data_IF_948265945460
#
_entry.id   IF_948265945460
#
_cell.length_a   1.000
_cell.length_b   1.000
_cell.length_c   1.000
_cell.angle_alpha   90.00
_cell.angle_beta   90.00
_cell.angle_gamma   90.00
#
_symmetry.space_group_name_H-M   'P 1'
#
loop_
_entity.id
_entity.type
_entity.pdbx_description
1 polymer ?
#
# COMPACT_ATOMS: atom_id res chain seq x y z
N UNK A 1 10.45 13.25 -9.24
CA UNK A 1 9.51 14.15 -9.85
C UNK A 1 10.98 15.44 -9.86
N UNK A 2 11.61 15.96 -10.33
CA UNK A 2 12.54 17.08 -10.30
C UNK A 2 11.98 18.32 -10.82
N UNK A 3 10.42 18.82 -10.74
CA UNK A 3 9.48 19.73 -10.94
C UNK A 3 10.00 20.86 -9.65
N UNK A 4 9.18 22.21 -9.90
CA UNK A 4 9.17 23.15 -8.98
C UNK A 4 8.64 22.93 -7.96
N UNK A 5 7.70 21.66 -7.62
CA UNK A 5 6.78 22.06 -6.80
C UNK A 5 6.96 20.95 -5.85
N UNK A 6 8.65 21.22 -5.42
CA UNK A 6 9.30 20.09 -3.79
C UNK A 6 9.08 20.75 -2.63
N UNK A 7 8.70 21.98 -2.49
CA UNK A 7 8.74 22.71 -1.04
C UNK A 7 7.22 22.98 -0.83
N UNK A 8 6.69 22.69 0.63
CA UNK A 8 5.16 22.99 0.55
C UNK A 8 4.32 24.25 0.32
N UNK A 9 5.56 25.52 0.39
CA UNK A 9 4.73 26.96 0.02
C UNK A 9 4.67 26.72 -1.58
N UNK A 10 5.51 25.91 -2.17
CA UNK A 10 5.31 26.09 -4.21
C UNK A 10 4.24 25.24 -4.10
N UNK A 11 4.35 24.26 -3.89
CA UNK A 11 2.80 23.55 -3.81
C UNK A 11 1.57 23.87 -3.54
N UNK A 12 1.62 24.55 -2.48
CA UNK A 12 0.29 25.20 -1.93
C UNK A 12 0.03 26.47 -2.54
N UNK A 13 0.71 27.30 -3.57
CA UNK A 13 0.57 28.39 -4.00
C UNK A 13 0.32 28.22 -5.10
N UNK A 14 0.90 26.87 -5.91
CA UNK A 14 0.39 26.39 -7.39
C UNK A 14 -1.18 25.99 -7.19
N UNK A 15 -1.35 25.05 -6.24
CA UNK A 15 -2.47 24.55 -6.05
C UNK A 15 -4.04 25.44 -5.44
N UNK A 16 -3.26 26.94 -5.27
CA UNK A 16 -4.41 27.70 -4.92
C UNK A 16 -4.51 28.21 -6.36
N UNK A 17 -3.90 28.58 -7.01
CA UNK A 17 -4.02 28.77 -8.71
C UNK A 17 -4.83 27.79 -9.33
N UNK A 18 -4.71 26.74 -8.81
CA UNK A 18 -5.00 25.43 -9.47
C UNK A 18 -5.12 25.25 -11.00
N UNK A 19 -6.15 25.39 -11.89
CA UNK A 19 -5.51 25.16 -13.94
C UNK A 19 -5.49 26.34 -14.51
N UNK A 20 -4.65 27.12 -13.56
CA UNK A 20 -4.62 28.55 -13.93
C UNK A 20 -3.05 28.70 -13.82
N UNK A 21 -2.78 27.55 -12.80
CA UNK A 21 -1.18 26.86 -12.76
C UNK A 21 -0.16 26.14 -13.50
N UNK A 22 0.32 26.37 -14.56
CA UNK A 22 1.00 25.37 -15.44
C UNK A 22 2.04 24.30 -14.59
N UNK A 23 2.82 25.09 -13.46
CA UNK A 23 3.58 23.82 -12.50
C UNK A 23 2.30 22.82 -11.77
N UNK A 24 1.08 22.97 -11.69
CA UNK A 24 0.34 22.03 -11.35
C UNK A 24 -0.50 21.46 -12.27
N UNK A 25 -0.73 22.08 -13.47
CA UNK A 25 -0.70 20.62 -14.55
C UNK A 25 0.42 20.54 -15.16
N UNK A 26 0.91 20.36 -14.96
CA UNK A 26 2.68 19.64 -14.89
C UNK A 26 2.93 18.60 -14.21
N UNK A 27 2.70 18.81 -12.70
CA UNK A 27 2.48 17.88 -11.89
C UNK A 27 2.02 16.90 -12.02
N UNK A 28 0.33 16.87 -12.34
CA UNK A 28 -0.46 15.93 -12.93
C UNK A 28 -0.34 15.60 -13.90
N UNK A 29 0.24 15.97 -14.89
CA UNK A 29 0.49 15.40 -15.94
C UNK A 29 1.55 14.22 -15.69
N UNK A 30 2.75 15.03 -14.92
CA UNK A 30 3.67 13.85 -14.19
C UNK A 30 2.99 12.76 -13.59
N UNK A 31 2.43 13.03 -12.74
CA UNK A 31 1.95 11.87 -11.73
C UNK A 31 1.10 10.89 -12.71
N UNK A 32 -0.11 11.63 -13.26
CA UNK A 32 -0.77 10.71 -14.39
C UNK A 32 0.31 9.52 -15.07
N UNK A 33 1.64 10.48 -15.76
CA UNK A 33 2.18 9.17 -16.53
C UNK A 33 3.02 8.35 -15.73
N UNK A 34 3.31 8.56 -14.52
CA UNK A 34 4.11 7.83 -13.71
C UNK A 34 2.99 6.43 -13.60
N UNK A 35 2.08 6.85 -12.63
CA UNK A 35 0.61 6.13 -12.75
C UNK A 35 0.71 4.90 -14.03
N UNK A 36 0.34 5.61 -15.03
CA UNK A 36 0.20 4.51 -16.74
C UNK A 36 0.83 3.68 -16.67
N UNK A 37 2.67 3.86 -16.23
CA UNK A 37 4.02 3.08 -16.64
C UNK A 37 3.60 1.88 -15.60
N UNK A 38 3.14 2.07 -14.66
CA UNK A 38 2.72 0.77 -13.85
C UNK A 38 1.61 0.09 -13.75
N UNK A 39 0.51 0.15 -14.27
CA UNK A 39 -0.47 -0.10 -14.89
C UNK A 39 -1.32 0.05 -16.24
N UNK A 40 -2.08 -0.85 -16.40
CA UNK A 40 -2.42 -0.99 -17.78
C UNK A 40 -3.56 0.33 -18.44
N UNK A 41 -3.30 1.28 -18.16
CA UNK A 41 -4.16 2.25 -18.29
C UNK A 41 -4.80 2.49 -19.69
N UNK A 42 -5.82 2.93 -20.11
CA UNK A 42 -6.43 3.47 -21.34
C UNK A 42 -6.37 4.67 -21.08
N UNK A 43 -6.95 5.53 -20.35
CA UNK A 43 -7.09 7.39 -20.19
C UNK A 43 -5.45 7.66 -19.57
N UNK A 44 -5.07 9.04 -20.14
CA UNK A 44 -4.21 9.30 -19.50
C UNK A 44 -4.39 11.20 -19.63
N UNK A 45 -3.74 11.57 -18.92
CA UNK A 45 -3.59 13.37 -18.47
C UNK A 45 -2.29 13.64 -19.51
N UNK A 46 -2.81 14.81 -20.40
CA UNK A 46 -2.10 15.20 -21.37
C UNK A 46 -1.43 16.13 -21.27
N UNK A 47 -0.43 16.71 -21.59
CA UNK A 47 0.12 18.67 -21.45
C UNK A 47 -0.96 19.47 -22.35
N UNK A 48 -1.24 20.35 -21.75
CA UNK A 48 -2.16 21.82 -22.37
C UNK A 48 -1.00 22.50 -23.82
N UNK A 49 0.07 21.68 -23.86
CA UNK A 49 0.87 22.38 -24.86
C UNK A 49 0.63 23.09 -26.25
N UNK A 50 -0.62 22.71 -26.55
CA UNK A 50 -1.49 21.98 -28.06
C UNK A 50 -2.73 23.60 -28.04
N UNK A 51 -2.87 23.77 -27.27
CA UNK A 51 -3.70 24.81 -27.11
C UNK A 51 -5.38 24.02 -26.99
N UNK A 52 -5.04 23.23 -26.24
CA UNK A 52 -6.41 22.74 -25.24
C UNK A 52 -6.64 23.73 -24.16
N UNK A 53 -8.02 23.44 -23.97
CA UNK A 53 -8.82 24.19 -23.28
C UNK A 53 -9.04 24.52 -21.78
N UNK A 54 -9.03 24.63 -20.81
CA UNK A 54 -9.29 23.95 -19.91
C UNK A 54 -10.09 22.85 -19.44
N UNK A 55 -11.19 23.27 -20.15
CA UNK A 55 -12.26 22.04 -19.78
C UNK A 55 -12.25 20.65 -20.38
N UNK A 56 -11.21 20.83 -21.58
CA UNK A 56 -10.27 19.28 -21.90
C UNK A 56 -9.53 18.93 -21.09
N UNK A 57 -8.54 19.94 -20.32
CA UNK A 57 -7.60 19.15 -19.67
C UNK A 57 -8.51 18.45 -18.33
N UNK A 58 -9.78 18.75 -17.85
CA UNK A 58 -10.83 18.69 -16.61
C UNK A 58 -11.24 17.38 -17.14
N UNK A 59 -11.74 17.15 -18.64
CA UNK A 59 -12.44 15.77 -18.73
C UNK A 59 -11.25 14.95 -18.78
N UNK A 60 -9.74 14.84 -19.37
CA UNK A 60 -8.93 14.02 -19.11
C UNK A 60 -8.59 13.65 -17.82
N UNK A 61 -8.44 14.66 -16.99
CA UNK A 61 -8.49 14.13 -15.73
C UNK A 61 -9.50 13.13 -14.93
N UNK A 62 -11.14 13.82 -15.07
CA UNK A 62 -11.99 13.08 -14.90
C UNK A 62 -11.97 11.42 -15.23
N UNK A 63 -11.66 11.25 -16.47
CA UNK A 63 -11.80 10.14 -17.29
C UNK A 63 -10.70 9.19 -16.63
N UNK A 64 -9.55 9.65 -16.56
CA UNK A 64 -8.49 9.08 -15.68
C UNK A 64 -9.06 8.53 -14.23
N UNK A 65 -9.13 9.51 -13.56
CA UNK A 65 -9.97 9.17 -12.34
C UNK A 65 -10.92 8.31 -12.09
N UNK A 66 -11.81 8.01 -13.01
CA UNK A 66 -12.63 7.52 -13.20
C UNK A 66 -12.28 5.87 -13.53
N UNK A 67 -11.44 5.71 -14.63
CA UNK A 67 -10.72 4.11 -14.52
C UNK A 67 -9.92 3.56 -13.58
N UNK A 68 -9.59 4.74 -12.63
CA UNK A 68 -8.72 4.42 -11.00
C UNK A 68 -9.94 4.63 -9.95
N UNK A 69 -11.15 4.35 -10.06
CA UNK A 69 -12.14 4.12 -9.19
C UNK A 69 -11.57 5.48 -7.89
N UNK A 70 -11.41 6.28 -8.50
CA UNK A 70 -11.29 7.21 -7.65
C UNK A 70 -12.33 7.44 -6.43
N UNK A 71 -12.38 7.77 -5.41
CA UNK A 71 -13.73 7.98 -3.88
C UNK A 71 -14.25 9.27 -4.30
N UNK A 72 -13.21 10.45 -4.47
CA UNK A 72 -13.81 11.79 -4.58
C UNK A 72 -14.91 11.89 -5.88
N UNK A 73 -16.03 12.36 -5.14
CA UNK A 73 -17.14 12.49 -6.15
C UNK A 73 -17.33 13.81 -6.18
N UNK A 74 -16.74 14.77 -6.04
CA UNK A 74 -16.35 15.96 -6.43
C UNK A 74 -15.58 16.16 -7.54
N UNK A 75 -15.01 15.44 -7.67
CA UNK A 75 -13.22 15.24 -8.76
C UNK A 75 -13.96 14.30 -10.01
N UNK A 76 -14.93 13.78 -10.32
CA UNK A 76 -15.27 12.46 -11.20
C UNK A 76 -17.25 13.20 -11.52
N UNK A 77 -17.72 13.58 -10.62
CA UNK A 77 -19.44 13.98 -10.98
C UNK A 77 -19.74 15.12 -10.21
N UNK A 78 -21.05 15.81 -10.85
CA UNK A 78 -20.86 17.27 -11.13
C UNK A 78 -20.88 17.59 -12.65
N UNK A 79 -21.08 19.31 -12.34
CA UNK A 79 -20.49 19.97 -13.64
C UNK A 79 -19.00 20.34 -14.05
N UNK A 80 -18.51 20.03 -14.66
CA UNK A 80 -17.10 20.05 -15.14
C UNK A 80 -16.30 21.29 -14.84
N UNK A 81 -17.00 22.49 -15.36
CA UNK A 81 -16.80 23.55 -15.07
C UNK A 81 -16.51 24.44 -13.23
N UNK A 82 -16.78 23.31 -12.37
CA UNK A 82 -17.02 23.12 -11.15
C UNK A 82 -16.20 22.45 -10.66
N UNK A 83 -15.24 21.63 -11.12
CA UNK A 83 -14.25 20.93 -10.79
C UNK A 83 -13.18 21.45 -10.51
N UNK A 84 -11.78 21.16 -9.55
CA UNK A 84 -10.85 21.73 -9.37
C UNK A 84 -10.49 23.34 -9.63
N UNK A 85 -11.99 23.94 -9.14
CA UNK A 85 -11.93 24.91 -8.82
C UNK A 85 -10.90 25.50 -7.16
N UNK A 86 -11.76 24.81 -5.88
CA UNK A 86 -10.98 25.09 -4.61
C UNK A 86 -9.89 24.69 -4.96
N UNK A 87 -8.88 25.23 -4.10
CA UNK A 87 -7.60 24.46 -3.36
C UNK A 87 -7.75 23.38 -2.90
N UNK A 88 -8.81 23.11 -2.12
CA UNK A 88 -8.99 21.85 -1.20
C UNK A 88 -9.21 20.73 -2.99
N UNK A 89 -9.89 20.91 -3.68
CA UNK A 89 -10.23 19.93 -4.90
C UNK A 89 -8.46 19.80 -5.74
N UNK A 90 -8.67 20.50 -5.71
CA UNK A 90 -6.78 20.77 -6.52
C UNK A 90 -5.57 19.84 -5.46
N UNK A 91 -5.84 19.99 -4.07
CA UNK A 91 -5.23 18.88 -2.92
C UNK A 91 -5.50 17.46 -2.90
N UNK A 92 -7.06 17.51 -2.73
CA UNK A 92 -7.42 16.33 -2.98
C UNK A 92 -7.03 15.45 -4.12
N UNK A 93 -6.89 15.80 -5.19
CA UNK A 93 -6.44 14.95 -6.33
C UNK A 93 -4.70 14.97 -6.43
N UNK A 94 -4.47 15.53 -5.76
CA UNK A 94 -2.91 15.36 -5.64
C UNK A 94 -2.54 14.19 -4.77
N UNK A 95 -2.75 14.72 -3.21
CA UNK A 95 -3.25 13.59 -3.04
C UNK A 95 -3.84 12.33 -3.18
N UNK A 96 -4.50 11.84 -4.20
CA UNK A 96 -4.94 10.91 -4.27
C UNK A 96 -4.07 10.11 -5.48
N UNK A 97 -3.61 10.73 -6.49
CA UNK A 97 -2.84 10.86 -7.69
C UNK A 97 -1.40 10.19 -6.91
N UNK A 98 -0.68 10.97 -6.10
CA UNK A 98 0.30 10.43 -5.13
C UNK A 98 -0.01 9.34 -4.48
N UNK A 99 -0.59 8.89 -4.05
CA UNK A 99 -0.69 7.68 -2.58
C UNK A 99 -1.32 6.21 -3.90
N UNK A 100 -1.85 6.74 -4.77
CA UNK A 100 -1.89 5.80 -6.07
C UNK A 100 -0.55 4.97 -6.74
N UNK A 101 0.13 6.44 -6.92
CA UNK A 101 1.19 5.67 -7.26
C UNK A 101 2.33 5.17 -6.26
N UNK A 102 2.18 5.59 -5.32
CA UNK A 102 2.71 5.03 -4.34
C UNK A 102 2.04 3.49 -4.07
N UNK A 103 0.99 3.50 -4.15
CA UNK A 103 0.80 1.85 -3.95
C UNK A 103 0.84 1.14 -5.67
N UNK A 104 0.78 1.87 -6.31
CA UNK A 104 1.42 0.55 -7.44
C UNK A 104 2.54 0.70 -7.23
N UNK A 105 3.57 1.47 -6.91
CA UNK A 105 5.48 1.02 -7.16
C UNK A 105 4.81 0.12 -5.86
N UNK A 106 4.63 0.23 -4.56
CA UNK A 106 4.40 -0.98 -3.78
C UNK A 106 3.87 -2.41 -4.25
N UNK A 107 2.78 -2.46 -5.25
CA UNK A 107 2.34 -3.57 -5.48
C UNK A 107 3.10 -3.94 -6.70
N UNK A 108 4.01 -3.31 -7.52
CA UNK A 108 4.53 -3.68 -8.44
C UNK A 108 6.51 -4.46 -8.14
N UNK A 109 6.76 -3.80 -6.91
CA UNK A 109 7.91 -4.21 -6.09
C UNK A 109 7.55 -5.83 -5.67
N UNK A 110 6.21 -5.82 -5.17
CA UNK A 110 6.24 -7.21 -4.83
C UNK A 110 5.68 -8.57 -5.61
N UNK A 111 5.39 -7.46 -6.74
CA UNK A 111 5.44 -9.00 -8.17
C UNK A 111 6.61 -9.11 -8.77
N UNK A 112 7.76 -8.59 -8.69
CA UNK A 112 9.08 -8.82 -9.05
C UNK A 112 9.42 -9.99 -8.11
N UNK A 113 9.37 -9.65 -6.56
CA UNK A 113 9.27 -10.69 -5.35
C UNK A 113 8.94 -12.02 -6.48
N UNK A 114 7.85 -12.29 -6.93
CA UNK A 114 7.14 -13.31 -7.07
C UNK A 114 7.61 -14.58 -7.78
N UNK A 115 8.50 -13.86 -8.50
CA UNK A 115 9.18 -14.85 -9.65
C UNK A 115 10.02 -16.02 -8.65
N UNK A 116 10.09 -17.07 -9.03
CA UNK A 116 10.93 -18.07 -7.62
C UNK A 116 12.12 -18.00 -8.21
N UNK A 117 12.98 -16.98 -8.02
CA UNK A 117 14.96 -17.22 -8.01
C UNK A 117 15.29 -17.72 -6.71
N UNK A 118 16.30 -18.47 -6.62
CA UNK A 118 16.79 -19.21 -5.43
C UNK A 118 16.94 -18.73 -4.50
N UNK A 119 16.57 -19.48 -3.42
CA UNK A 119 15.91 -19.08 -1.82
C UNK A 119 17.38 -18.70 -1.34
N UNK A 120 18.73 -18.76 -2.00
CA UNK A 120 20.03 -18.56 -1.54
C UNK A 120 20.46 -17.16 -1.86
N UNK A 121 19.95 -16.38 -2.39
CA UNK A 121 20.00 -14.98 -2.48
C UNK A 121 18.99 -14.18 -2.21
N UNK A 122 18.21 -14.62 -2.01
CA UNK A 122 16.48 -13.66 -1.41
C UNK A 122 17.77 -12.35 -0.77
N UNK A 123 17.60 -12.87 0.84
CA UNK A 123 18.70 -11.83 1.70
C UNK A 123 19.29 -10.53 0.82
N UNK A 124 20.39 -11.40 -0.12
CA UNK A 124 20.99 -9.91 -0.41
C UNK A 124 20.39 -9.48 -2.22
N UNK A 125 19.30 -9.99 -2.26
CA UNK A 125 18.63 -9.32 -3.63
C UNK A 125 17.45 -8.28 -3.01
N UNK A 126 17.28 -8.48 -1.83
CA UNK A 126 16.51 -7.49 -0.46
C UNK A 126 17.17 -6.68 -0.02
N UNK A 127 18.19 -6.50 0.39
CA UNK A 127 19.12 -5.65 0.68
C UNK A 127 19.80 -4.39 -0.67
N UNK A 128 20.24 -5.15 -1.77
CA UNK A 128 20.49 -4.70 -3.34
C UNK A 128 19.18 -3.69 -3.26
N UNK A 129 17.55 -4.50 -3.62
CA UNK A 129 16.95 -3.80 -3.79
C UNK A 129 16.55 -2.13 -2.82
N UNK A 130 16.78 -2.17 -1.43
CA UNK A 130 17.17 -1.57 -0.59
C UNK A 130 18.22 -0.22 -1.06
N UNK A 131 19.42 -0.95 -1.37
CA UNK A 131 19.94 0.08 -1.82
C UNK A 131 20.18 0.86 -3.14
N UNK A 132 19.27 -0.01 -3.70
CA UNK A 132 18.67 0.74 -5.41
C UNK A 132 17.64 2.02 -5.04
N UNK A 133 16.95 1.63 -4.35
CA UNK A 133 15.61 2.56 -3.86
C UNK A 133 16.25 3.43 -3.09
N UNK A 134 17.52 3.25 -2.46
CA UNK A 134 18.31 4.55 -1.47
C UNK A 134 19.14 5.36 -2.04
N UNK A 135 19.34 4.83 -3.64
CA UNK A 135 20.21 5.52 -4.52
C UNK A 135 21.79 5.72 -4.30
N UNK A 136 21.49 4.30 -3.35
CA UNK A 136 23.08 4.09 -3.53
C UNK A 136 24.20 3.48 -4.59
N UNK A 137 25.37 3.48 -4.63
CA UNK A 137 26.30 2.73 -5.55
C UNK A 137 25.94 1.19 -4.96
N UNK A 138 25.92 0.82 -6.17
CA UNK A 138 26.53 -0.57 -5.72
C UNK A 138 28.15 -1.04 -5.06
N UNK A 139 28.70 -0.45 -4.11
CA UNK A 139 30.08 -0.85 -4.29
C UNK A 139 30.19 -2.54 -4.29
N UNK A 140 30.48 -3.18 -4.85
CA UNK A 140 30.96 -4.62 -5.26
C UNK A 140 31.28 -5.13 -4.12
N UNK A 141 31.15 -4.74 -2.82
CA UNK A 141 31.40 -5.02 -1.34
C UNK A 141 30.67 -6.91 -1.05
N UNK A 142 31.76 -7.77 -1.22
CA UNK A 142 31.69 -9.14 -0.50
C UNK A 142 31.52 -8.82 1.01
N UNK A 143 31.38 -7.96 1.46
CA UNK A 143 30.82 -7.36 2.87
C UNK A 143 29.55 -6.66 3.06
N UNK A 144 28.62 -7.74 3.68
CA UNK A 144 27.46 -7.40 4.11
C UNK A 144 27.08 -6.16 5.37
N UNK A 145 28.02 -5.85 6.24
CA UNK A 145 28.57 -5.34 7.30
C UNK A 145 28.31 -3.88 7.22
N UNK A 146 29.75 -3.64 6.40
CA UNK A 146 29.34 -1.71 5.62
C UNK A 146 28.39 -1.52 4.88
N UNK A 147 28.06 -2.29 3.75
CA UNK A 147 26.71 -2.24 3.12
C UNK A 147 25.18 -1.60 4.09
N UNK A 148 24.98 -2.40 5.20
CA UNK A 148 24.14 -2.22 6.21
C UNK A 148 24.25 -0.77 6.98
N UNK A 149 25.71 -0.54 7.50
CA UNK A 149 25.69 0.88 7.73
C UNK A 149 25.75 1.57 6.92
N UNK A 150 25.74 1.73 5.87
CA UNK A 150 25.61 2.76 4.87
C UNK A 150 24.01 2.78 4.39
N UNK A 151 23.39 1.84 4.25
CA UNK A 151 21.93 1.88 4.15
C UNK A 151 21.69 2.27 5.43
N UNK A 152 21.79 2.45 6.95
CA UNK A 152 21.20 2.60 8.00
C UNK A 152 21.41 4.41 7.89
N UNK A 153 22.90 4.85 7.85
CA UNK A 153 23.26 6.39 7.66
C UNK A 153 22.35 7.12 6.02
N UNK A 154 21.63 6.82 5.14
CA UNK A 154 21.17 7.07 4.26
C UNK A 154 19.96 7.10 4.61
N UNK A 155 19.29 6.27 5.53
CA UNK A 155 18.03 5.94 6.08
C UNK A 155 18.35 6.96 6.96
N UNK A 156 18.86 7.56 7.70
CA UNK A 156 19.14 8.84 9.02
C UNK A 156 18.86 9.86 8.12
N UNK A 157 19.72 10.08 7.03
CA UNK A 157 19.75 11.24 6.23
C UNK A 157 18.58 11.80 5.62
N UNK A 158 17.82 10.72 5.29
CA UNK A 158 16.04 11.16 4.55
C UNK A 158 15.75 11.49 5.47
N UNK A 159 15.37 10.01 6.76
CA UNK A 159 14.08 10.70 7.74
C UNK A 159 14.80 12.22 8.32
N UNK A 160 16.07 12.96 8.93
CA UNK A 160 16.17 13.88 8.49
C UNK A 160 15.89 15.36 8.14
N UNK A 161 15.08 14.97 6.77
CA UNK A 161 14.78 15.67 6.09
C UNK A 161 13.11 16.01 6.00
N UNK A 162 12.69 14.90 6.80
CA UNK A 162 11.10 14.81 6.78
C UNK A 162 10.49 14.83 8.36
N UNK A 163 9.25 15.65 8.06
CA UNK A 163 8.82 16.16 8.93
C UNK A 163 8.68 14.89 10.43
N UNK A 164 9.15 15.42 11.89
CA UNK A 164 9.56 14.73 12.45
C UNK A 164 8.31 13.81 12.86
N UNK A 165 6.78 13.58 12.45
CA UNK A 165 5.54 12.58 12.47
C UNK A 165 5.11 12.36 11.22
N UNK A 166 6.56 12.06 10.02
CA UNK A 166 5.98 10.90 9.17
C UNK A 166 6.30 9.53 9.26
N UNK A 167 7.18 9.53 9.63
CA UNK A 167 7.43 7.58 10.41
C UNK A 167 7.19 8.24 11.81
N UNK A 168 6.09 7.20 12.44
CA UNK A 168 5.58 7.32 13.75
C UNK A 168 6.84 6.49 14.74
N UNK A 169 6.62 6.62 15.89
CA UNK A 169 7.73 6.37 16.93
C UNK A 169 7.87 4.96 16.99
N UNK A 170 8.68 4.69 17.41
CA UNK A 170 9.08 2.92 17.55
C UNK A 170 8.42 2.45 18.22
N UNK A 171 7.92 1.44 18.74
CA UNK A 171 6.71 1.19 19.56
C UNK A 171 7.95 0.64 20.62
N UNK A 172 9.19 -0.52 20.02
CA UNK A 172 10.40 -0.58 21.17
C UNK A 172 11.03 0.45 21.35
N UNK A 173 11.44 1.19 22.37
CA UNK A 173 12.28 2.92 22.52
C UNK A 173 13.33 1.97 23.30
N UNK A 174 13.85 0.66 24.15
CA UNK A 174 14.36 0.95 24.98
C UNK A 174 15.68 -0.39 24.11
N UNK A 175 16.63 -0.30 24.15
CA UNK A 175 17.52 -1.40 23.45
C UNK A 175 17.75 -2.50 24.32
N UNK A 176 17.91 -3.49 23.89
CA UNK A 176 17.50 -5.19 24.43
C UNK A 176 18.93 -4.81 24.34
N UNK A 177 19.09 -5.70 25.62
CA UNK A 177 20.62 -6.73 25.54
C UNK A 177 20.11 -8.20 25.29
N UNK A 178 21.61 -8.99 25.28
CA UNK A 178 21.60 -10.49 25.06
C UNK A 178 20.38 -11.38 25.52
N UNK A 179 20.33 -11.52 26.51
CA UNK A 179 19.28 -12.07 27.50
C UNK A 179 17.89 -11.97 27.02
N UNK A 180 17.67 -11.00 27.24
CA UNK A 180 16.29 -10.05 26.65
C UNK A 180 15.93 -10.32 24.98
N UNK A 181 16.78 -10.31 24.43
CA UNK A 181 16.71 -10.65 22.97
C UNK A 181 16.56 -12.20 22.80
N UNK A 182 16.89 -13.09 23.46
CA UNK A 182 16.53 -14.55 23.58
C UNK A 182 15.55 -14.90 24.46
N UNK A 183 15.73 -14.01 25.31
CA UNK A 183 13.80 -14.09 25.63
C UNK A 183 12.81 -13.95 24.82
N UNK A 184 12.70 -13.06 24.28
CA UNK A 184 11.96 -12.35 23.20
C UNK A 184 11.74 -13.40 22.05
N UNK A 185 12.59 -13.58 21.92
CA UNK A 185 12.81 -14.91 20.53
C UNK A 185 11.95 -16.02 21.19
N UNK A 186 11.89 -16.59 22.63
CA UNK A 186 11.26 -17.74 23.06
C UNK A 186 9.73 -16.88 23.05
N UNK A 187 9.16 -16.11 23.58
CA UNK A 187 7.95 -15.33 23.52
C UNK A 187 7.77 -15.38 22.81
N UNK A 188 8.28 -14.86 20.52
CA UNK A 188 7.68 -14.70 19.75
C UNK A 188 7.30 -15.87 19.61
N UNK A 189 8.12 -17.20 19.47
CA UNK A 189 7.86 -18.95 19.07
C UNK A 189 6.62 -19.41 19.78
N UNK A 190 6.60 -19.08 21.23
CA UNK A 190 5.29 -19.34 21.86
C UNK A 190 4.35 -19.24 21.25
N UNK A 191 4.00 -17.49 21.02
CA UNK A 191 2.96 -16.64 20.33
C UNK A 191 2.62 -17.74 19.00
N UNK A 192 3.79 -17.35 18.41
CA UNK A 192 3.76 -17.97 16.53
C UNK A 192 3.12 -19.49 16.56
N UNK A 193 3.04 -20.39 17.64
CA UNK A 193 2.82 -21.96 17.89
C UNK A 193 1.76 -21.81 18.09
N UNK A 194 1.18 -20.86 19.58
CA UNK A 194 -0.33 -20.48 19.49
C UNK A 194 -1.32 -20.25 18.29
N UNK A 195 -0.81 -19.18 17.23
CA UNK A 195 -0.79 -18.47 16.10
C UNK A 195 -1.48 -19.15 15.31
N UNK A 196 -0.56 -20.36 15.00
CA UNK A 196 0.01 -21.09 14.03
C UNK A 196 -1.31 -22.47 14.63
N UNK A 197 -1.78 -22.76 15.47
CA UNK A 197 -2.85 -23.38 15.71
C UNK A 197 -3.99 -23.01 15.63
N UNK A 198 -4.00 -21.79 16.27
CA UNK A 198 -5.59 -20.78 16.04
C UNK A 198 -6.21 -20.81 14.21
N UNK A 199 -5.06 -20.56 13.38
CA UNK A 199 -5.03 -20.53 12.14
C UNK A 199 -5.55 -21.88 11.61
N UNK A 200 -4.69 -23.16 11.82
CA UNK A 200 -5.48 -24.18 11.81
C UNK A 200 -6.90 -24.49 11.71
N UNK A 201 -6.87 -23.77 13.31
CA UNK A 201 -8.36 -24.10 13.51
C UNK A 201 -9.44 -23.65 12.98
N UNK A 202 -9.07 -22.37 12.59
CA UNK A 202 -10.20 -21.76 11.74
C UNK A 202 -9.87 -21.94 10.19
N UNK A 203 -9.11 -22.29 10.06
CA UNK A 203 -8.96 -23.18 8.19
C UNK A 203 -9.54 -24.40 8.46
N UNK A 204 -9.74 -25.73 9.49
CA UNK A 204 -10.32 -26.72 9.60
C UNK A 204 -12.01 -25.97 9.69
N UNK A 205 -12.14 -25.06 10.34
CA UNK A 205 -13.56 -24.84 10.48
C UNK A 205 -14.38 -24.40 9.49
N UNK A 206 -13.25 -23.53 8.12
CA UNK A 206 -14.12 -23.25 6.80
C UNK A 206 -14.25 -24.33 6.35
N UNK A 207 -13.05 -25.36 5.96
CA UNK A 207 -13.17 -26.54 5.75
C UNK A 207 -14.68 -27.46 5.88
N UNK A 208 -15.10 -27.61 7.21
CA UNK A 208 -16.30 -28.06 7.34
C UNK A 208 -17.51 -27.74 7.40
N UNK A 209 -17.49 -26.08 7.75
CA UNK A 209 -18.59 -25.29 7.38
C UNK A 209 -18.89 -25.49 5.49
N UNK A 210 -17.73 -25.55 4.66
CA UNK A 210 -18.20 -25.49 3.32
C UNK A 210 -18.38 -27.02 2.70
N UNK A 211 -18.10 -28.22 3.86
CA UNK A 211 -18.60 -29.46 3.57
C UNK A 211 -19.65 -29.78 4.33
N UNK A 212 -20.33 -29.10 4.84
CA UNK A 212 -21.72 -28.70 5.42
C UNK A 212 -23.00 -28.58 4.60
N UNK A 213 -22.42 -27.91 3.64
CA UNK A 213 -23.20 -27.46 2.39
C UNK A 213 -23.69 -28.51 1.42
N UNK A 214 -22.53 -29.68 1.37
CA UNK A 214 -23.17 -30.86 0.45
C UNK A 214 -23.72 -31.65 1.63
N UNK A 215 -24.42 -31.48 2.70
CA UNK A 215 -25.73 -32.42 3.27
C UNK A 215 -26.95 -32.07 2.69
N UNK A 216 -27.32 -30.81 2.10
CA UNK A 216 -28.90 -30.62 1.38
C UNK A 216 -28.67 -31.11 0.10
N UNK A 217 -29.85 -31.94 -0.55
CA UNK A 217 -29.68 -32.05 -1.80
C UNK A 217 -29.83 -31.16 -2.86
N UNK A 218 -29.99 -30.16 -2.72
CA UNK A 218 -29.74 -29.02 -3.76
C UNK A 218 -28.47 -28.32 -3.63
N UNK A 219 -27.74 -28.79 -2.99
CA UNK A 219 -26.06 -28.16 -2.88
C UNK A 219 -25.35 -29.21 -3.43
N UNK A 220 -25.66 -30.51 -3.19
CA UNK A 220 -24.25 -32.01 -3.82
C UNK A 220 -24.70 -32.05 -4.94
N UNK A 221 -25.59 -31.35 -5.77
CA UNK A 221 -25.58 -30.90 -7.64
C UNK A 221 -24.51 -30.14 -7.73
N UNK A 222 -24.28 -28.90 -6.94
CA UNK A 222 -22.84 -28.39 -6.59
C UNK A 222 -21.72 -28.27 -5.95
N UNK A 223 -21.55 -29.37 -6.02
CA UNK A 223 -20.60 -30.10 -5.08
C UNK A 223 -19.05 -29.24 -5.64
N UNK A 224 -19.39 -29.88 -7.40
CA UNK A 224 -18.05 -29.42 -8.43
C UNK A 224 -17.73 -27.94 -8.24
N UNK A 225 -18.98 -27.05 -8.89
CA UNK A 225 -19.02 -25.51 -8.51
C UNK A 225 -18.41 -25.12 -7.48
N UNK A 226 -19.04 -25.52 -6.16
CA UNK A 226 -18.31 -24.69 -4.65
C UNK A 226 -16.49 -25.32 -4.72
N UNK A 227 -16.52 -26.85 -5.13
CA UNK A 227 -15.16 -26.64 -4.75
C UNK A 227 -14.30 -26.23 -5.85
N UNK A 228 -14.55 -25.78 -7.04
CA UNK A 228 -13.68 -24.86 -8.34
C UNK A 228 -13.46 -23.29 -7.94
N UNK A 229 -14.51 -22.95 -7.05
CA UNK A 229 -14.36 -21.68 -6.18
C UNK A 229 -13.45 -21.55 -5.09
N UNK A 230 -13.80 -22.54 -4.18
CA UNK A 230 -12.91 -23.00 -2.69
C UNK A 230 -11.86 -23.38 -2.81
N UNK A 231 -11.12 -24.32 -3.47
CA UNK A 231 -10.20 -24.93 -3.57
C UNK A 231 -9.24 -23.86 -3.53
N UNK A 232 -9.22 -23.04 -4.76
CA UNK A 232 -7.76 -21.69 -4.75
C UNK A 232 -7.72 -21.06 -3.82
N UNK A 233 -8.76 -20.87 -3.16
CA UNK A 233 -8.49 -20.05 -1.93
C UNK A 233 -8.59 -21.08 -0.73
N UNK A 234 -9.26 -22.03 -0.94
CA UNK A 234 -8.12 -22.79 0.46
C UNK A 234 -6.41 -22.92 0.44
N UNK A 235 -6.08 -23.22 -0.95
CA UNK A 235 -4.58 -23.50 -0.87
C UNK A 235 -3.97 -22.19 -0.79
N UNK A 236 -4.27 -20.84 -0.81
CA UNK A 236 -3.91 -20.04 -0.68
C UNK A 236 -4.15 -19.63 0.96
N UNK A 237 -4.79 -20.05 1.87
CA UNK A 237 -4.59 -19.94 3.36
C UNK A 237 -3.94 -20.80 3.69
N UNK A 238 -2.57 -20.22 4.40
CA UNK A 238 -1.20 -20.88 5.31
C UNK A 238 -2.09 -20.56 6.48
N UNK A 239 -1.66 -22.42 7.46
CA UNK A 239 -1.63 -21.86 8.80
C UNK A 239 -0.42 -21.22 9.19
N UNK A 240 0.66 -21.23 8.74
CA UNK A 240 1.79 -20.53 9.32
C UNK A 240 1.52 -18.91 9.60
N UNK A 241 2.47 -18.74 10.76
CA UNK A 241 2.24 -17.07 11.42
C UNK A 241 3.25 -16.15 10.12
N UNK A 242 2.98 -15.02 9.74
CA UNK A 242 3.56 -13.98 9.28
C UNK A 242 4.14 -13.35 10.08
N UNK A 243 3.91 -13.12 11.10
CA UNK A 243 4.21 -12.49 11.70
C UNK A 243 6.21 -13.22 12.54
N UNK A 244 7.10 -12.62 12.74
CA UNK A 244 8.46 -12.53 13.24
C UNK A 244 8.86 -11.28 13.94
N UNK A 245 10.11 -11.66 14.64
CA UNK A 245 10.72 -11.16 15.60
C UNK A 245 11.05 -9.72 14.85
N UNK A 246 11.27 -8.95 13.53
CA UNK A 246 11.45 -8.28 12.93
C UNK A 246 10.62 -7.43 12.62
N UNK A 247 9.39 -7.72 12.38
CA UNK A 247 8.19 -7.05 12.11
C UNK A 247 8.05 -6.20 13.73
N UNK A 248 8.13 -6.88 14.98
CA UNK A 248 8.33 -6.34 16.04
C UNK A 248 8.73 -5.21 16.18
N UNK A 249 10.57 -5.27 15.91
CA UNK A 249 11.17 -4.32 16.05
C UNK A 249 11.06 -3.24 14.86
N UNK A 250 9.96 -3.42 14.12
CA UNK A 250 9.75 -2.30 13.37
C UNK A 250 8.38 -1.46 13.55
N UNK A 251 7.95 -2.45 14.51
CA UNK A 251 6.25 -1.70 15.23
C UNK A 251 6.74 -0.42 15.33
N UNK A 252 5.09 0.25 15.13
CA UNK A 252 5.50 1.81 15.98
C UNK A 252 3.98 2.05 16.83
N UNK A 253 4.43 3.39 17.47
CA UNK A 253 3.06 3.59 18.63
C UNK A 253 1.70 3.15 17.97
N UNK A 254 1.81 3.76 16.58
CA UNK A 254 0.38 3.30 16.08
C UNK A 254 -0.64 1.92 16.68
N UNK A 255 0.21 0.62 15.99
CA UNK A 255 -0.04 -0.62 16.24
C UNK A 255 -0.12 -0.61 18.18
N UNK A 256 -0.18 0.08 18.65
CA UNK A 256 -0.82 -0.10 20.19
C UNK A 256 -2.13 0.11 20.17
N UNK A 257 -2.01 0.89 19.14
CA UNK A 257 -3.66 1.44 19.17
C UNK A 257 -4.92 0.36 19.47
N UNK A 258 -5.25 -0.44 20.73
CA UNK A 258 -6.62 -1.69 20.07
C UNK A 258 -7.97 -0.83 19.56
N UNK A 259 -8.56 -1.25 18.30
CA UNK A 259 -9.63 -0.21 17.96
C UNK A 259 -10.50 -1.71 18.28
N UNK A 260 -11.92 -1.27 18.38
CA UNK A 260 -12.97 -2.13 19.14
C UNK A 260 -13.72 -2.31 17.16
N UNK A 261 -13.30 -3.75 17.43
CA UNK A 261 -14.01 -4.13 16.20
C UNK A 261 -15.42 -4.52 16.19
N UNK A 262 -15.66 -4.20 17.30
CA UNK A 262 -17.35 -4.44 17.67
C UNK A 262 -18.21 -3.19 17.56
N UNK A 263 -17.55 -1.75 16.90
CA UNK A 263 -17.98 -0.61 17.19
C UNK A 263 -19.11 -0.46 16.42
N UNK A 264 -20.24 0.11 16.75
CA UNK A 264 -21.16 0.65 15.90
C UNK A 264 -20.53 1.16 14.22
N UNK A 265 -19.79 2.03 14.31
CA UNK A 265 -18.89 2.78 13.30
C UNK A 265 -18.47 1.45 12.17
N UNK A 266 -18.04 0.46 12.63
CA UNK A 266 -17.26 -0.56 12.25
C UNK A 266 -17.90 -1.50 11.54
N UNK A 267 -19.52 -1.49 12.22
CA UNK A 267 -20.18 -2.33 11.46
C UNK A 267 -21.32 -2.08 10.71
N UNK A 268 -21.41 -0.38 10.74
CA UNK A 268 -21.86 -0.03 9.76
C UNK A 268 -21.53 -0.05 7.91
N UNK A 269 -19.86 -0.83 7.89
CA UNK A 269 -19.16 -0.27 6.94
C UNK A 269 -19.43 -1.82 6.25
N UNK A 270 -20.18 -3.01 7.35
CA UNK A 270 -19.53 -4.46 7.23
C UNK A 270 -21.38 -4.89 6.54
N UNK A 271 -22.47 -4.06 6.46
CA UNK A 271 -23.94 -4.65 6.38
C UNK A 271 -24.08 -4.76 5.26
N UNK A 272 -25.11 -6.20 5.09
CA UNK A 272 -24.66 -6.83 3.68
C UNK A 272 -26.08 -6.98 3.92
N UNK A 273 -26.57 -7.86 2.60
CA UNK A 273 -28.26 -8.40 2.41
C UNK A 273 -28.41 -9.69 3.88
N UNK A 274 -27.22 -10.36 4.07
CA UNK A 274 -27.74 -11.00 4.69
C UNK A 274 -27.15 -10.47 6.34
N UNK A 275 -26.38 -9.88 6.15
CA UNK A 275 -26.12 -9.46 7.76
C UNK A 275 -26.19 -7.33 8.07
N UNK A 276 -27.67 -7.56 8.76
CA UNK A 276 -28.19 -6.01 8.64
C UNK A 276 -28.21 -5.72 10.38
N UNK A 277 -27.37 -4.51 10.16
CA UNK A 277 -26.99 -4.03 11.93
C UNK A 277 -27.93 -2.87 11.65
#
# INVERSE_FOLDING_TARGET
YAGPLLEEEALNKAAEKGLSSPEFLELCVWLGSQIKSLCNMEESITSTDGGKDVESFQLEVSSFLREMACPYSSLISGDIKDRLREKEDCLKLLLFLSTELQALKILNSKKMKGSHLEKHNEVYQEVQTICDALGLSNSSASDILPLLTNVEQKIKDILSKVQNNHVGKSLLTKPLNSEQVERLGKINDALRSEYECRRRMLVKRLDVTVQSFGWSDRAKVKTDDIARIYQPKRYALSPKSTVTLAHLLAAREDLSKIIRTSSGSTRENTACAINKV
#
